data_IF_288315883774
#
_entry.id   IF_288315883774
#
_cell.length_a   1.000
_cell.length_b   1.000
_cell.length_c   1.000
_cell.angle_alpha   90.00
_cell.angle_beta   90.00
_cell.angle_gamma   90.00
#
_symmetry.space_group_name_H-M   'P 1'
#
loop_
_entity.id
_entity.type
_entity.pdbx_description
1 polymer ?
#
# COMPACT_ATOMS: atom_id res chain seq x y z
N UNK A 1 -3.80 -18.12 18.45
CA UNK A 1 -2.74 -17.49 17.86
C UNK A 1 -3.47 -16.91 16.60
N UNK A 2 -3.52 -15.22 16.59
CA UNK A 2 -3.73 -14.50 15.62
C UNK A 2 -4.06 -14.41 14.12
N UNK A 3 -4.38 -15.10 13.67
CA UNK A 3 -4.06 -15.29 12.02
C UNK A 3 -3.67 -14.34 11.35
N UNK A 4 -2.30 -14.35 11.11
CA UNK A 4 -1.59 -13.19 10.37
C UNK A 4 -2.00 -13.48 8.44
N UNK A 5 -2.41 -12.38 8.24
CA UNK A 5 -3.01 -12.46 6.82
C UNK A 5 -2.26 -13.27 5.63
N UNK A 6 -1.22 -13.31 5.91
CA UNK A 6 0.00 -14.05 5.31
C UNK A 6 -0.14 -15.58 5.24
N UNK A 7 -0.82 -16.32 6.02
CA UNK A 7 -0.99 -17.51 6.48
C UNK A 7 -2.08 -17.96 5.33
N UNK A 8 -2.96 -16.67 5.12
CA UNK A 8 -4.04 -17.14 4.15
C UNK A 8 -2.99 -17.83 2.80
N UNK A 9 -2.24 -17.54 2.54
CA UNK A 9 -1.28 -17.41 1.18
C UNK A 9 -0.35 -18.89 1.03
N UNK A 10 -0.39 -19.94 2.17
CA UNK A 10 -0.02 -20.93 2.74
C UNK A 10 0.09 -22.01 1.21
N UNK A 11 -1.36 -22.15 0.84
CA UNK A 11 -1.70 -23.24 0.66
C UNK A 11 -1.66 -22.80 -1.05
N UNK A 12 -2.20 -21.68 -1.32
CA UNK A 12 -2.01 -22.01 -3.46
C UNK A 12 -0.47 -21.21 -3.14
N UNK A 13 -0.48 -20.73 -2.50
CA UNK A 13 0.47 -19.21 -2.58
C UNK A 13 1.77 -19.02 -1.99
N UNK A 14 2.24 -20.28 -1.67
CA UNK A 14 3.13 -20.23 -0.53
C UNK A 14 4.34 -19.49 -0.89
N UNK A 15 4.89 -19.51 -2.16
CA UNK A 15 6.24 -18.82 -2.99
C UNK A 15 5.86 -17.12 -2.62
N UNK A 16 4.95 -16.21 -2.33
CA UNK A 16 4.27 -15.31 -2.26
C UNK A 16 4.14 -15.05 -0.78
N UNK A 17 4.04 -16.04 0.16
CA UNK A 17 4.49 -15.95 1.73
C UNK A 17 6.00 -16.12 2.06
N UNK A 18 6.68 -16.81 1.16
CA UNK A 18 8.02 -16.85 1.80
C UNK A 18 8.88 -15.48 1.37
N UNK A 19 8.44 -14.39 0.48
CA UNK A 19 8.98 -13.01 0.53
C UNK A 19 8.37 -12.43 1.83
N UNK A 20 7.22 -12.40 2.36
CA UNK A 20 6.69 -11.64 3.50
C UNK A 20 7.55 -12.17 4.62
N UNK A 21 7.93 -13.74 4.70
CA UNK A 21 8.63 -14.23 5.89
C UNK A 21 10.36 -13.80 5.66
N UNK A 22 10.13 -12.92 4.78
CA UNK A 22 11.90 -13.17 4.06
C UNK A 22 11.90 -11.84 4.81
N UNK A 23 11.04 -10.77 4.64
CA UNK A 23 10.71 -9.27 4.63
C UNK A 23 10.89 -8.76 6.15
N UNK A 24 10.08 -9.60 6.96
CA UNK A 24 10.28 -9.18 8.23
C UNK A 24 11.69 -9.50 9.25
N UNK A 25 12.60 -10.52 8.16
CA UNK A 25 14.07 -11.06 8.94
C UNK A 25 14.92 -10.02 8.56
N UNK A 26 14.87 -9.01 7.34
CA UNK A 26 15.66 -8.37 6.38
C UNK A 26 15.29 -7.02 6.41
N UNK A 27 14.34 -6.26 6.93
CA UNK A 27 13.99 -4.90 6.93
C UNK A 27 14.93 -3.68 7.76
N UNK A 28 15.32 -4.21 8.44
CA UNK A 28 16.22 -3.73 9.13
C UNK A 28 17.82 -3.78 8.70
N UNK A 29 17.89 -4.60 7.90
CA UNK A 29 19.86 -5.21 7.90
C UNK A 29 19.90 -5.29 6.27
N UNK A 30 18.97 -5.33 5.81
CA UNK A 30 18.52 -5.23 3.98
C UNK A 30 17.26 -4.60 3.73
N UNK A 31 17.36 -2.77 3.58
CA UNK A 31 16.06 -2.16 3.46
C UNK A 31 16.07 -2.75 2.11
N UNK A 32 16.94 -2.36 1.13
CA UNK A 32 17.10 -2.27 -0.07
C UNK A 32 16.19 -3.76 -0.68
N UNK A 33 16.27 -4.63 -0.25
CA UNK A 33 16.56 -6.05 -0.52
C UNK A 33 15.04 -6.13 -0.34
N UNK A 34 14.22 -5.88 0.62
CA UNK A 34 12.85 -5.60 0.49
C UNK A 34 12.17 -5.15 -0.18
N UNK A 35 12.84 -3.70 -0.84
CA UNK A 35 12.14 -2.98 -1.85
C UNK A 35 11.72 -3.39 -3.33
N UNK A 36 13.13 -4.40 -3.68
CA UNK A 36 13.71 -5.06 -4.42
C UNK A 36 12.18 -6.45 -4.53
N UNK A 37 12.11 -6.89 -3.32
CA UNK A 37 11.96 -7.92 -3.37
C UNK A 37 10.11 -8.08 -3.64
N UNK A 38 9.36 -6.71 -2.82
CA UNK A 38 8.47 -6.27 -2.71
C UNK A 38 7.95 -5.73 -4.32
N UNK A 39 8.80 -5.40 -5.45
CA UNK A 39 8.37 -5.13 -6.67
C UNK A 39 7.89 -7.07 -7.06
N UNK A 40 8.95 -7.90 -7.05
CA UNK A 40 8.46 -9.21 -7.49
C UNK A 40 7.48 -9.55 -6.35
N UNK A 41 7.00 -9.46 -5.66
CA UNK A 41 5.85 -9.97 -5.09
C UNK A 41 4.45 -9.36 -5.34
N UNK A 42 4.58 -7.84 -6.10
CA UNK A 42 3.38 -7.31 -6.81
C UNK A 42 3.48 -7.88 -7.83
N UNK A 43 4.86 -8.00 -8.96
CA UNK A 43 4.61 -8.71 -9.86
C UNK A 43 4.08 -9.85 -10.37
N UNK A 44 4.72 -11.03 -9.11
CA UNK A 44 3.36 -12.20 -9.13
C UNK A 44 2.13 -12.05 -8.60
N UNK A 45 1.95 -11.25 -7.61
CA UNK A 45 0.16 -11.34 -7.42
C UNK A 45 -0.37 -10.96 -8.24
N UNK A 46 0.07 -10.38 -9.44
CA UNK A 46 -0.49 -9.71 -10.28
C UNK A 46 -0.78 -10.49 -11.44
N UNK A 47 0.41 -11.34 -11.42
CA UNK A 47 0.11 -12.20 -12.32
C UNK A 47 -0.71 -13.32 -11.68
N UNK A 48 -1.16 -14.13 -11.15
CA UNK A 48 -2.01 -14.64 -9.90
C UNK A 48 -3.19 -13.61 -10.60
N UNK A 49 -3.85 -12.94 -10.33
CA UNK A 49 -4.73 -11.81 -9.98
C UNK A 49 -5.12 -12.08 -12.23
N UNK A 50 -4.79 -12.03 -12.55
CA UNK A 50 -4.82 -12.17 -14.12
C UNK A 50 -5.23 -13.63 -14.56
N UNK A 51 -4.82 -14.36 -13.79
CA UNK A 51 -5.06 -16.18 -13.80
C UNK A 51 -6.87 -16.07 -13.39
N UNK A 52 -6.71 -16.00 -12.05
CA UNK A 52 -8.22 -15.96 -11.49
C UNK A 52 -9.34 -15.14 -12.49
N UNK A 53 -8.81 -14.21 -12.60
CA UNK A 53 -9.64 -12.91 -13.83
C UNK A 53 -10.26 -13.72 -14.83
N UNK A 54 -9.45 -14.51 -15.21
CA UNK A 54 -9.62 -14.72 -16.62
C UNK A 54 -8.37 -14.49 -18.12
N UNK A 55 -7.44 -13.44 -17.36
CA UNK A 55 -6.88 -12.12 -18.11
C UNK A 55 -5.50 -12.96 -18.23
N UNK A 56 -4.93 -14.20 -17.94
CA UNK A 56 -3.83 -15.05 -18.24
C UNK A 56 -2.96 -14.61 -18.96
N UNK A 57 -3.68 -14.42 -20.35
CA UNK A 57 -2.84 -13.22 -21.79
C UNK A 57 -1.96 -12.26 -21.37
N UNK A 58 -2.76 -11.36 -20.40
CA UNK A 58 -1.91 -10.32 -19.53
C UNK A 58 -0.07 -10.29 -18.75
N UNK A 59 0.15 -11.56 -18.84
CA UNK A 59 1.06 -12.32 -18.39
C UNK A 59 2.07 -12.00 -18.81
N UNK A 60 2.14 -11.80 -20.24
CA UNK A 60 3.32 -11.87 -21.32
C UNK A 60 3.33 -9.98 -21.25
N UNK A 61 3.03 -9.72 -21.06
CA UNK A 61 3.04 -7.97 -21.41
C UNK A 61 3.28 -7.42 -19.50
N UNK A 62 4.32 -6.03 -19.82
CA UNK A 62 5.09 -5.58 -18.94
C UNK A 62 4.00 -5.33 -17.63
N UNK A 63 4.78 -5.66 -16.31
CA UNK A 63 3.76 -5.16 -14.83
C UNK A 63 2.99 -3.91 -14.85
N UNK A 64 3.47 -2.73 -15.34
CA UNK A 64 2.71 -1.40 -15.89
C UNK A 64 1.48 -1.69 -17.07
N UNK A 65 1.60 -2.07 -18.14
CA UNK A 65 0.89 -2.91 -18.88
C UNK A 65 -0.35 -3.27 -18.01
N UNK A 66 0.23 -4.61 -17.01
CA UNK A 66 -0.77 -5.35 -17.18
C UNK A 66 -1.73 -4.76 -15.98
N UNK A 67 -1.43 -3.77 -15.10
CA UNK A 67 -1.93 -2.92 -14.64
C UNK A 67 -2.87 -1.87 -14.97
N UNK A 68 -2.32 -1.60 -15.74
CA UNK A 68 -3.73 -0.58 -16.81
C UNK A 68 -5.07 -1.36 -17.13
N UNK A 69 -4.74 -2.92 -17.42
CA UNK A 69 -5.03 -3.39 -17.93
C UNK A 69 -6.19 -3.83 -17.34
N UNK A 70 -6.05 -4.56 -16.16
CA UNK A 70 -6.67 -5.04 -15.29
C UNK A 70 -7.47 -3.50 -14.25
N UNK A 71 -7.18 -2.26 -14.41
CA UNK A 71 -8.27 -1.10 -14.09
C UNK A 71 -8.84 -1.03 -14.73
N UNK A 72 -8.57 -1.41 -16.33
CA UNK A 72 -9.30 -0.82 -17.48
C UNK A 72 -11.06 -2.09 -17.43
N UNK A 73 -10.65 -3.00 -16.72
CA UNK A 73 -11.11 -4.59 -16.90
C UNK A 73 -12.08 -4.76 -15.17
N UNK A 74 -11.37 -3.43 -14.68
CA UNK A 74 -12.45 -3.40 -13.16
C UNK A 74 -11.76 -3.96 -12.41
N UNK A 75 -10.82 -5.00 -12.49
CA UNK A 75 -10.40 -5.83 -11.58
C UNK A 75 -9.35 -5.28 -10.55
N UNK A 76 -8.76 -4.62 -10.57
CA UNK A 76 -8.02 -3.15 -9.82
C UNK A 76 -8.72 -1.57 -9.92
N UNK A 77 -9.73 -1.42 -9.12
CA UNK A 77 -9.86 0.24 -8.54
C UNK A 77 -9.41 1.00 -8.10
N UNK A 78 -9.67 2.09 -7.77
CA UNK A 78 -9.19 2.58 -7.05
C UNK A 78 -8.18 2.87 -6.37
N UNK A 79 -8.19 2.72 -4.38
CA UNK A 79 -7.25 2.60 -3.63
C UNK A 79 -5.97 1.44 -4.27
N UNK A 80 -6.72 0.15 -4.71
CA UNK A 80 -5.99 -0.59 -5.05
C UNK A 80 -5.02 -0.82 -6.19
N UNK A 81 -5.69 -0.49 -7.16
CA UNK A 81 -4.44 -0.26 -8.57
C UNK A 81 -3.17 0.91 -8.19
N UNK A 82 -3.79 2.07 -6.96
CA UNK A 82 -2.93 2.98 -6.93
C UNK A 82 -2.24 2.34 -5.75
N UNK A 83 -2.23 1.70 -5.14
CA UNK A 83 -1.49 0.77 -4.37
C UNK A 83 -0.31 -0.07 -4.79
N UNK A 84 -0.97 -0.91 -5.92
CA UNK A 84 0.19 -1.45 -6.67
C UNK A 84 1.32 -0.88 -7.30
N UNK A 85 0.61 0.57 -8.46
CA UNK A 85 1.52 1.28 -8.99
C UNK A 85 2.39 2.37 -7.95
N UNK A 86 2.38 2.59 -6.84
CA UNK A 86 2.52 3.07 -5.69
C UNK A 86 4.05 2.03 -5.52
N UNK A 87 4.04 0.61 -5.34
CA UNK A 87 4.56 -0.20 -5.30
C UNK A 87 5.95 -0.21 -6.21
N UNK A 88 5.22 0.06 -7.52
CA UNK A 88 5.92 -0.50 -8.63
C UNK A 88 7.31 0.96 -9.34
N UNK A 89 6.33 2.39 -8.71
CA UNK A 89 7.41 3.90 -7.66
C UNK A 89 8.17 3.87 -7.60
N UNK A 90 8.13 2.97 -6.26
CA UNK A 90 9.50 2.73 -4.96
C UNK A 90 10.47 2.31 -5.80
N UNK A 91 10.22 1.06 -6.82
CA UNK A 91 11.39 0.58 -7.54
C UNK A 91 12.26 1.44 -8.31
N UNK A 92 11.62 2.53 -8.85
CA UNK A 92 12.05 3.03 -9.88
C UNK A 92 12.44 4.59 -9.13
N UNK A 93 12.97 4.59 -7.95
CA UNK A 93 13.10 5.74 -6.70
C UNK A 93 14.40 4.92 -6.31
N UNK A 94 15.10 4.02 -6.20
CA UNK A 94 15.97 3.22 -4.94
C UNK A 94 17.08 3.68 -5.98
N UNK A 95 17.72 4.97 -6.02
CA UNK A 95 18.66 5.75 -6.01
C UNK A 95 19.38 6.72 -4.42
N UNK A 96 18.91 5.65 -3.43
CA UNK A 96 19.43 6.58 -2.27
C UNK A 96 20.88 6.03 -1.81
N UNK A 97 21.40 7.11 -1.40
CA UNK A 97 22.68 7.19 -0.67
C UNK A 97 22.30 7.37 0.83
N UNK A 98 21.25 7.85 1.02
CA UNK A 98 20.95 7.67 2.29
C UNK A 98 20.01 6.63 3.53
N UNK A 99 20.87 5.91 3.97
CA UNK A 99 20.48 4.85 4.94
C UNK A 99 18.85 4.52 5.52
N UNK A 100 18.56 5.48 5.85
CA UNK A 100 17.61 6.46 6.64
C UNK A 100 16.17 6.40 5.45
N UNK A 101 16.33 6.51 4.51
CA UNK A 101 15.73 6.65 3.35
C UNK A 101 15.53 5.82 3.40
N UNK A 102 16.38 4.84 2.91
CA UNK A 102 15.70 3.49 2.35
C UNK A 102 15.07 2.45 3.31
N UNK A 103 15.50 3.04 4.82
CA UNK A 103 14.75 1.64 5.96
C UNK A 103 13.42 2.56 5.65
N UNK A 104 13.08 3.64 5.43
CA UNK A 104 12.00 4.61 5.81
C UNK A 104 11.16 3.41 4.49
N UNK A 105 11.73 3.68 3.22
CA UNK A 105 10.87 3.53 2.18
C UNK A 105 10.80 2.03 2.45
N UNK A 106 11.94 0.79 2.53
CA UNK A 106 11.58 -0.51 3.20
C UNK A 106 9.96 -0.66 3.89
N UNK A 107 10.07 0.23 4.91
CA UNK A 107 8.90 -0.18 5.51
C UNK A 107 7.77 0.39 5.57
N UNK A 108 7.82 1.16 4.46
CA UNK A 108 6.51 1.73 3.51
C UNK A 108 6.07 0.33 2.47
N UNK A 109 7.00 0.16 2.10
CA UNK A 109 6.82 -1.09 1.31
C UNK A 109 5.97 -2.50 2.25
N UNK A 110 6.74 -2.54 3.17
CA UNK A 110 6.43 -3.48 3.97
C UNK A 110 4.34 -3.15 3.90
N UNK A 111 4.50 -2.47 4.44
CA UNK A 111 3.06 -1.68 5.17
C UNK A 111 2.48 -2.06 3.65
N UNK A 112 2.68 -1.57 2.64
CA UNK A 112 1.90 -1.79 1.29
C UNK A 112 1.70 -2.92 0.97
N UNK A 113 2.87 -4.11 0.93
CA UNK A 113 2.33 -5.70 0.83
C UNK A 113 1.36 -5.80 1.59
N UNK A 114 1.58 -5.30 2.90
CA UNK A 114 0.29 -6.02 3.70
C UNK A 114 -1.18 -5.71 3.21
N UNK A 115 -1.15 -4.26 3.20
CA UNK A 115 -2.39 -3.85 2.33
C UNK A 115 -3.00 -4.68 1.32
N UNK A 116 -2.06 -4.89 0.09
CA UNK A 116 -2.73 -5.09 -1.20
C UNK A 116 -2.75 -6.95 -0.88
N UNK A 117 -1.99 -7.18 0.47
CA UNK A 117 -2.64 -8.86 0.57
C UNK A 117 -3.88 -9.05 1.57
N UNK A 118 -4.16 -8.21 2.35
CA UNK A 118 -5.09 -8.09 3.08
C UNK A 118 -6.49 -8.19 1.60
N UNK A 119 -6.97 -7.31 0.73
CA UNK A 119 -7.43 -7.07 -0.32
C UNK A 119 -7.38 -7.92 -0.91
N UNK A 120 -6.22 -8.63 -1.51
CA UNK A 120 -6.42 -9.71 -2.21
C UNK A 120 -6.74 -10.76 -1.34
N UNK A 121 -6.56 -11.31 0.11
CA UNK A 121 -7.38 -12.36 0.58
C UNK A 121 -8.71 -12.27 0.81
N UNK A 122 -9.41 -11.11 0.47
CA UNK A 122 -10.51 -10.52 1.15
C UNK A 122 -11.41 -10.62 -0.38
N UNK A 123 -10.37 -10.54 -1.92
CA UNK A 123 -11.88 -9.94 -2.72
C UNK A 123 -11.46 -12.16 -3.31
N UNK A 124 -10.21 -13.09 -3.19
CA UNK A 124 -10.22 -14.00 -3.86
C UNK A 124 -9.79 -15.41 -2.74
N UNK A 125 -9.76 -15.14 -1.63
CA UNK A 125 -9.54 -16.17 -0.76
C UNK A 125 -10.68 -16.63 0.44
N UNK A 126 -11.26 -15.27 0.88
CA UNK A 126 -11.77 -15.41 2.15
C UNK A 126 -12.84 -14.39 2.13
N UNK A 127 -14.06 -14.20 1.28
CA UNK A 127 -14.95 -13.28 1.68
C UNK A 127 -15.21 -12.39 2.92
N UNK A 128 -15.01 -13.49 3.94
CA UNK A 128 -15.08 -12.97 5.26
C UNK A 128 -14.15 -12.21 5.98
N UNK A 129 -13.23 -12.49 5.42
CA UNK A 129 -11.74 -11.64 6.18
C UNK A 129 -11.90 -10.88 6.63
N UNK A 130 -11.50 -10.11 7.77
CA UNK A 130 -11.24 -9.01 8.12
C UNK A 130 -10.01 -8.63 8.69
N UNK A 131 -9.24 -6.95 7.64
CA UNK A 131 -7.94 -7.18 8.34
C UNK A 131 -7.43 -6.13 9.38
N UNK A 132 -6.70 -6.61 10.04
CA UNK A 132 -6.52 -6.94 11.81
C UNK A 132 -5.74 -5.06 11.24
N UNK A 133 -5.22 -4.23 12.51
CA UNK A 133 -4.89 -3.40 12.20
C UNK A 133 -3.29 -3.55 11.72
N UNK A 134 -2.51 -3.00 10.77
CA UNK A 134 -0.99 -3.33 10.58
C UNK A 134 -0.23 -3.09 11.68
N UNK A 135 1.07 -3.89 11.80
CA UNK A 135 2.14 -3.54 12.53
C UNK A 135 3.16 -3.81 12.06
N UNK A 136 4.22 -2.56 12.54
CA UNK A 136 5.43 -2.21 11.98
C UNK A 136 6.13 -4.07 12.54
N UNK A 137 6.90 -3.97 11.82
CA UNK A 137 7.88 -5.18 11.92
C UNK A 137 9.14 -4.46 13.08
N UNK A 138 9.35 -5.41 14.33
CA UNK A 138 9.99 -4.97 15.30
C UNK A 138 11.87 -5.23 14.95
N UNK A 139 12.44 -4.72 15.52
CA UNK A 139 14.14 -4.81 15.12
C UNK A 139 14.25 -5.91 16.31
N UNK A 140 15.07 -6.60 15.26
CA UNK A 140 15.90 -7.68 16.06
C UNK A 140 16.93 -7.08 17.12
N UNK A 141 17.34 -7.56 18.69
CA UNK A 141 17.95 -6.72 19.64
C UNK A 141 19.28 -6.75 19.59
N UNK A 142 20.02 -6.95 18.24
CA UNK A 142 21.30 -6.99 17.74
C UNK A 142 21.72 -5.71 16.85
N UNK A 143 20.77 -5.20 16.24
CA UNK A 143 20.65 -4.48 15.21
C UNK A 143 20.94 -2.81 16.28
N UNK A 144 22.16 -1.94 16.01
CA UNK A 144 21.56 -0.48 16.26
C UNK A 144 20.54 0.21 15.83
N UNK A 145 20.24 0.33 17.80
CA UNK A 145 18.27 0.18 17.67
C UNK A 145 17.62 1.82 17.14
N UNK A 146 18.40 2.62 17.86
CA UNK A 146 17.81 3.83 17.98
C UNK A 146 17.40 4.61 17.05
N UNK A 147 17.75 4.15 15.46
CA UNK A 147 17.65 4.97 13.88
C UNK A 147 16.49 3.99 14.01
N UNK A 148 16.16 2.98 13.60
CA UNK A 148 15.09 2.15 13.73
C UNK A 148 14.04 2.26 14.78
N UNK A 149 13.99 2.59 15.75
CA UNK A 149 12.99 2.50 16.90
C UNK A 149 12.40 4.10 16.28
N UNK A 150 12.86 5.06 16.63
CA UNK A 150 13.02 6.60 16.31
C UNK A 150 12.02 6.48 14.53
N UNK A 151 12.50 6.04 13.90
CA UNK A 151 11.23 5.93 13.02
C UNK A 151 10.42 5.09 12.81
N UNK A 152 9.93 3.84 13.59
CA UNK A 152 9.12 2.96 13.35
C UNK A 152 8.54 4.13 14.50
N UNK A 153 8.14 5.03 15.60
CA UNK A 153 8.10 5.54 16.52
C UNK A 153 7.44 6.96 15.91
N UNK A 154 8.08 7.65 14.85
CA UNK A 154 7.79 8.57 13.82
C UNK A 154 6.22 7.76 12.99
N UNK A 155 6.92 6.97 12.09
CA UNK A 155 5.49 6.10 11.22
C UNK A 155 4.58 5.74 11.81
N UNK A 156 4.81 5.18 13.04
CA UNK A 156 3.61 4.85 13.70
C UNK A 156 2.65 5.66 13.98
N UNK A 157 2.97 7.13 14.80
CA UNK A 157 2.45 8.00 15.14
C UNK A 157 1.97 8.56 13.51
N UNK A 158 2.25 8.58 12.12
CA UNK A 158 1.57 9.02 11.50
C UNK A 158 0.83 8.09 10.59
N UNK A 159 1.04 6.69 11.06
CA UNK A 159 -0.29 5.75 10.76
C UNK A 159 -1.64 5.88 11.86
N UNK A 160 -1.50 6.14 12.98
CA UNK A 160 -2.72 6.38 13.77
C UNK A 160 -3.23 7.44 13.55
N UNK A 161 -2.05 8.63 13.52
CA UNK A 161 -3.09 10.54 12.47
C UNK A 161 -3.87 10.10 11.12
N UNK A 162 -3.27 8.85 10.02
CA UNK A 162 -3.67 8.44 9.35
C UNK A 162 -5.56 7.91 9.70
N UNK A 163 -5.33 7.05 10.44
CA UNK A 163 -6.27 6.29 10.90
C UNK A 163 -7.81 7.50 11.62
N UNK A 164 -6.98 8.71 12.57
CA UNK A 164 -8.20 9.18 12.82
C UNK A 164 -8.59 10.35 11.63
N UNK A 165 -7.22 10.88 10.83
CA UNK A 165 -7.66 11.90 9.84
C UNK A 165 -8.56 10.64 8.45
N UNK A 166 -8.35 9.64 8.23
CA UNK A 166 -9.21 8.57 7.42
C UNK A 166 -10.73 8.75 7.74
N UNK A 167 -10.71 8.90 9.19
CA UNK A 167 -12.38 8.34 9.49
C UNK A 167 -12.97 10.31 9.79
N UNK A 168 -12.03 11.07 9.80
CA UNK A 168 -12.66 12.30 9.51
C UNK A 168 -12.66 12.94 8.35
N UNK A 169 -12.07 12.47 7.58
CA UNK A 169 -12.23 12.70 5.59
C UNK A 169 -13.19 12.53 5.67
N UNK A 170 -13.20 10.95 5.55
CA UNK A 170 -14.17 9.81 5.24
C UNK A 170 -15.72 10.37 5.82
N UNK A 171 -15.33 11.08 7.03
CA UNK A 171 -17.00 11.96 7.38
C UNK A 171 -16.81 13.21 6.64
N UNK A 172 -15.66 14.27 6.32
CA UNK A 172 -16.45 15.28 5.45
C UNK A 172 -16.73 14.71 4.19
N UNK A 173 -16.15 13.77 3.60
CA UNK A 173 -16.98 13.56 2.07
C UNK A 173 -18.58 13.10 2.31
N UNK A 174 -18.62 11.77 3.03
CA UNK A 174 -19.74 11.62 3.54
C UNK A 174 -20.80 12.71 3.29
N UNK A 175 -20.48 14.00 4.56
CA UNK A 175 -21.11 14.84 4.43
C UNK A 175 -21.43 15.67 2.86
N UNK A 176 -20.84 15.64 2.07
CA UNK A 176 -20.76 16.29 1.05
C UNK A 176 -21.92 15.31 -0.29
N UNK A 177 -21.88 14.21 -0.12
CA UNK A 177 -22.60 13.46 -1.12
C UNK A 177 -22.29 13.72 -2.57
N UNK A 178 -20.91 13.22 -2.95
CA UNK A 178 -20.25 13.27 -4.03
C UNK A 178 -20.14 11.82 -4.69
N UNK A 179 -19.12 12.37 -6.31
CA UNK A 179 -19.24 11.08 -6.71
C UNK A 179 -18.03 10.24 -6.64
N UNK A 180 -17.89 8.86 -6.74
CA UNK A 180 -16.94 7.76 -6.45
C UNK A 180 -15.62 8.34 -6.69
N UNK A 181 -15.29 8.62 -7.69
CA UNK A 181 -14.51 9.69 -8.66
C UNK A 181 -13.52 10.13 -7.91
N UNK A 182 -14.31 10.96 -7.54
CA UNK A 182 -14.09 12.41 -6.79
C UNK A 182 -13.17 11.97 -5.77
N UNK A 183 -13.96 11.46 -5.02
CA UNK A 183 -13.99 10.60 -3.43
C UNK A 183 -12.77 9.82 -3.41
N UNK A 184 -12.77 9.04 -4.27
CA UNK A 184 -11.08 8.33 -4.89
C UNK A 184 -10.04 9.16 -5.09
N UNK A 185 -9.99 10.80 -5.49
CA UNK A 185 -9.01 11.56 -5.65
C UNK A 185 -8.38 11.90 -4.88
N UNK A 186 -9.88 12.24 -3.90
CA UNK A 186 -8.97 13.16 -2.96
C UNK A 186 -8.37 12.38 -2.06
N UNK A 187 -9.22 11.38 -1.39
CA UNK A 187 -9.09 10.38 -0.60
C UNK A 187 -6.78 9.67 -0.98
N UNK A 188 -6.85 10.12 -2.35
CA UNK A 188 -5.42 9.89 -3.27
C UNK A 188 -4.89 11.25 -2.29
N UNK A 189 -5.20 12.13 -2.79
CA UNK A 189 -4.19 13.83 -2.66
C UNK A 189 -3.92 13.83 -0.91
N UNK A 190 -4.93 13.43 -0.17
CA UNK A 190 -4.99 13.34 0.88
C UNK A 190 -3.75 12.20 1.52
N UNK A 191 -3.55 11.34 1.26
CA UNK A 191 -2.95 10.20 1.25
C UNK A 191 -1.17 10.91 0.56
N UNK A 192 -1.28 11.39 -0.31
CA UNK A 192 0.11 11.44 -0.95
C UNK A 192 0.94 13.35 0.14
N UNK A 193 -0.11 14.07 0.80
CA UNK A 193 0.01 15.29 1.61
C UNK A 193 0.38 14.85 2.69
N UNK A 194 -0.19 13.65 3.28
CA UNK A 194 0.15 13.01 4.79
C UNK A 194 1.92 12.31 4.16
N UNK A 195 2.36 11.86 3.38
CA UNK A 195 3.38 10.91 2.86
C UNK A 195 4.50 11.93 2.62
N UNK A 196 3.92 13.09 2.29
CA UNK A 196 5.00 14.19 1.69
C UNK A 196 4.90 15.05 3.41
N UNK A 197 4.43 14.99 4.11
CA UNK A 197 4.75 15.36 5.35
C UNK A 197 4.16 16.88 5.80
N UNK A 198 3.39 17.23 4.69
CA UNK A 198 2.73 18.90 4.21
C UNK A 198 2.16 18.83 5.15
N UNK A 199 1.97 20.01 5.88
CA UNK A 199 0.98 20.45 7.21
C UNK A 199 -0.71 20.66 6.76
N UNK A 200 -1.89 19.39 6.84
CA UNK A 200 -2.80 19.77 5.87
C UNK A 200 -3.88 20.16 6.94
N UNK A 201 -4.30 21.30 6.92
CA UNK A 201 -5.80 21.91 7.56
C UNK A 201 -7.15 21.40 7.35
N UNK A 202 -8.19 20.74 7.97
CA UNK A 202 -9.93 21.15 7.52
C UNK A 202 -10.01 22.09 6.53
N UNK A 203 -9.39 23.45 6.42
CA UNK A 203 -10.12 24.37 5.77
C UNK A 203 -9.55 23.80 4.33
N UNK A 204 -8.30 23.61 4.32
CA UNK A 204 -7.49 23.52 3.15
C UNK A 204 -8.00 22.10 2.22
N UNK A 205 -8.25 21.08 2.94
CA UNK A 205 -9.07 19.87 2.76
C UNK A 205 -10.50 19.88 1.72
N UNK A 206 -11.13 21.02 2.49
CA UNK A 206 -12.30 21.01 1.91
C UNK A 206 -12.09 21.86 0.96
N UNK A 207 -11.32 22.99 0.84
CA UNK A 207 -11.42 23.57 -0.69
C UNK A 207 -10.56 22.51 -1.79
N UNK A 208 -9.81 22.16 -1.38
CA UNK A 208 -8.89 21.13 -2.42
C UNK A 208 -10.19 19.96 -2.77
N UNK A 209 -10.88 19.39 -2.12
CA UNK A 209 -11.91 18.31 -2.47
C UNK A 209 -12.99 19.41 -3.41
N UNK A 210 -13.44 20.90 -3.05
CA UNK A 210 -14.36 21.51 -4.46
C UNK A 210 -13.76 21.32 -5.86
N UNK A 211 -12.05 21.62 -5.43
CA UNK A 211 -11.62 21.86 -6.80
C UNK A 211 -11.51 21.05 -7.30
N UNK A 212 -11.27 19.58 -6.68
CA UNK A 212 -11.27 18.29 -7.58
C UNK A 212 -12.74 17.55 -8.28
N UNK A 213 -13.81 18.32 -7.23
CA UNK A 213 -15.10 17.83 -7.94
C UNK A 213 -15.71 18.89 -9.03
N UNK A 214 -15.08 20.27 -8.94
CA UNK A 214 -15.63 21.02 -9.89
C UNK A 214 -14.34 20.38 -11.77
N UNK A 215 -13.42 20.53 -10.89
CA UNK A 215 -12.79 19.77 -12.25
C UNK A 215 -13.35 18.54 -12.85
N UNK A 216 -13.95 17.65 -12.27
CA UNK A 216 -14.42 16.71 -13.00
C UNK A 216 -15.84 16.75 -13.55
N UNK A 217 -16.55 17.92 -13.73
CA UNK A 217 -17.92 18.00 -14.00
C UNK A 217 -18.06 19.04 -14.91
N UNK A 218 -16.36 19.67 -15.29
CA UNK A 218 -16.67 20.29 -16.50
C UNK A 218 -15.56 19.06 -17.36
#
# INVERSE_FOLDING_TARGET
MQKDVFNYLDKNYKYLNNYVKEFDKIVFTSPRSVIVNGIKFTENLTKEICKLEGYGSLNTITQDGRLRKLESKGALKGKIYRLFNKVARMGNKVVYDDKEKELEEALKMHNSIYNITCWFVKNYIDNKFEADPYKYPTPLKNNNTDMASNLIKRMSSVTEKKQVAGKSYKKIVNHLNTNEKAQDIFENFVIESIIDNKEIDKKCLVQEFSKIQESLNK
#
